data_IF_355569831252
#
_entry.id   IF_355569831252
#
_cell.length_a   1.000
_cell.length_b   1.000
_cell.length_c   1.000
_cell.angle_alpha   90.00
_cell.angle_beta   90.00
_cell.angle_gamma   90.00
#
_symmetry.space_group_name_H-M   'P 1'
#
loop_
_entity.id
_entity.type
_entity.pdbx_description
1 polymer ?
#
# COMPACT_ATOMS: atom_id res chain seq x y z
N UNK A 1 1.24 -12.58 -18.31
CA UNK A 1 0.86 -11.72 -17.11
C UNK A 1 1.73 -11.58 -16.62
N UNK A 2 2.25 -10.13 -16.15
CA UNK A 2 3.43 -10.13 -15.15
C UNK A 2 3.45 -10.42 -13.82
N UNK A 3 3.98 -11.22 -13.54
CA UNK A 3 3.88 -11.41 -11.87
C UNK A 3 4.65 -9.96 -10.95
N UNK A 4 4.24 -10.54 -9.74
CA UNK A 4 5.25 -9.31 -8.62
C UNK A 4 6.18 -9.48 -8.60
N UNK A 5 6.60 -10.43 -8.59
CA UNK A 5 8.40 -11.09 -9.21
C UNK A 5 8.66 -10.53 -10.12
N UNK A 6 8.22 -10.12 -11.12
CA UNK A 6 8.56 -9.55 -12.15
C UNK A 6 9.42 -8.04 -11.95
N UNK A 7 9.12 -7.67 -11.08
CA UNK A 7 9.41 -5.80 -10.90
C UNK A 7 10.62 -5.84 -10.59
N UNK A 8 11.48 -5.27 -10.54
CA UNK A 8 13.02 -5.06 -10.07
C UNK A 8 12.20 -3.68 -8.87
N UNK A 9 11.58 -3.41 -8.60
CA UNK A 9 11.67 -2.32 -8.11
C UNK A 9 11.94 -0.90 -8.37
N UNK A 10 11.86 0.45 -8.00
CA UNK A 10 12.85 1.59 -8.14
C UNK A 10 13.71 1.67 -7.12
N UNK A 11 15.23 1.80 -7.41
CA UNK A 11 16.17 2.13 -6.47
C UNK A 11 16.31 3.19 -5.58
N UNK A 12 16.87 2.68 -4.36
CA UNK A 12 16.51 3.55 -3.30
C UNK A 12 17.13 4.95 -2.99
N UNK A 13 17.86 5.32 -4.24
CA UNK A 13 18.62 6.28 -4.30
C UNK A 13 17.70 7.52 -4.95
N UNK A 14 17.29 6.60 -6.08
CA UNK A 14 15.85 7.59 -6.84
C UNK A 14 14.95 8.24 -5.62
N UNK A 15 14.37 7.19 -5.12
CA UNK A 15 13.20 7.53 -4.61
C UNK A 15 12.59 6.81 -3.15
N UNK A 16 12.60 7.05 -1.89
CA UNK A 16 11.56 6.03 -0.74
C UNK A 16 10.30 7.13 -0.37
N UNK A 17 9.53 6.41 -0.16
CA UNK A 17 8.35 6.86 0.61
C UNK A 17 8.82 6.87 2.25
N UNK A 18 8.40 8.09 2.09
CA UNK A 18 8.29 8.32 3.90
C UNK A 18 6.69 8.94 4.85
N UNK A 19 6.49 8.36 5.71
CA UNK A 19 5.18 8.69 6.00
C UNK A 19 5.61 9.87 7.55
N UNK A 20 5.43 10.98 7.10
CA UNK A 20 5.15 12.16 7.58
C UNK A 20 4.23 12.07 8.99
N UNK A 21 4.59 11.43 10.12
CA UNK A 21 3.59 11.24 11.31
C UNK A 21 3.34 12.34 12.28
N UNK A 22 2.51 13.40 12.62
CA UNK A 22 2.46 14.77 13.39
C UNK A 22 3.41 13.94 14.88
N UNK A 23 3.78 15.16 15.32
CA UNK A 23 4.56 14.71 16.39
C UNK A 23 3.41 14.85 17.45
N UNK A 24 3.94 13.82 18.22
CA UNK A 24 2.80 13.88 19.53
C UNK A 24 1.31 12.86 19.02
N UNK A 25 1.63 12.16 18.03
CA UNK A 25 0.21 11.24 17.32
C UNK A 25 0.77 9.98 18.55
N UNK A 26 -0.49 9.73 18.89
CA UNK A 26 -0.62 8.22 19.65
C UNK A 26 -0.62 7.07 18.58
N UNK A 27 0.03 5.62 18.56
CA UNK A 27 0.08 5.07 17.69
C UNK A 27 -1.28 4.37 18.39
N UNK A 28 -2.13 3.63 16.94
CA UNK A 28 -3.62 3.04 17.09
C UNK A 28 -3.52 1.51 16.66
N UNK A 29 -3.70 0.56 17.71
CA UNK A 29 -3.57 -0.92 17.62
C UNK A 29 -5.52 -1.55 17.59
N UNK A 30 -5.86 -1.55 16.26
CA UNK A 30 -6.98 -2.18 16.16
C UNK A 30 -7.12 -3.16 16.85
N UNK A 31 -8.29 -3.59 17.56
CA UNK A 31 -8.70 -4.63 17.90
C UNK A 31 -8.86 -6.22 16.62
N UNK A 32 -7.98 -7.03 16.94
CA UNK A 32 -8.03 -8.00 16.41
C UNK A 32 -9.62 -8.62 15.44
N UNK A 33 -9.63 -8.31 14.13
CA UNK A 33 -11.14 -8.78 13.82
C UNK A 33 -10.93 -10.55 13.25
N UNK A 34 -12.14 -11.01 13.89
CA UNK A 34 -12.29 -12.39 13.76
C UNK A 34 -12.90 -12.58 12.13
N UNK A 35 -12.29 -13.49 11.24
CA UNK A 35 -12.57 -14.14 10.17
C UNK A 35 -13.09 -15.66 9.97
N UNK A 36 -14.13 -15.83 9.21
CA UNK A 36 -14.66 -17.11 8.44
C UNK A 36 -13.24 -17.84 7.90
N UNK A 37 -13.49 -19.14 7.75
CA UNK A 37 -12.19 -20.22 7.69
C UNK A 37 -11.93 -19.13 5.67
N UNK A 38 -12.82 -19.49 5.20
CA UNK A 38 -12.55 -18.91 4.09
C UNK A 38 -11.89 -17.65 3.78
N UNK A 39 -12.20 -16.30 3.93
CA UNK A 39 -11.34 -15.36 4.44
C UNK A 39 -10.18 -15.46 4.99
N UNK A 40 -9.91 -16.42 6.37
CA UNK A 40 -8.44 -16.61 6.15
C UNK A 40 -7.58 -17.31 5.72
N UNK A 41 -8.01 -18.34 5.04
CA UNK A 41 -7.30 -18.70 4.09
C UNK A 41 -6.90 -17.61 2.59
N UNK A 42 -7.98 -17.12 1.89
CA UNK A 42 -7.71 -15.94 1.35
C UNK A 42 -6.47 -15.13 1.69
N UNK A 43 -6.49 -14.37 2.75
CA UNK A 43 -5.61 -13.52 3.58
C UNK A 43 -4.19 -14.12 3.44
N UNK A 44 -4.32 -15.49 4.40
CA UNK A 44 -2.75 -16.03 4.01
C UNK A 44 -1.77 -16.10 3.10
N UNK A 45 -2.78 -16.74 1.56
CA UNK A 45 -2.60 -16.52 0.41
C UNK A 45 -1.70 -15.50 -0.32
N UNK A 46 -2.80 -14.45 -0.01
CA UNK A 46 -2.08 -13.18 -0.43
C UNK A 46 -0.80 -12.58 0.53
N UNK A 47 -1.09 -12.75 1.94
CA UNK A 47 0.48 -12.75 2.32
C UNK A 47 1.79 -13.01 2.05
N UNK A 48 1.27 -14.65 1.79
CA UNK A 48 2.47 -15.32 1.21
C UNK A 48 3.30 -15.21 0.28
N UNK A 49 2.14 -14.67 -0.98
CA UNK A 49 2.35 -14.12 -2.44
C UNK A 49 3.38 -12.64 -2.02
N UNK A 50 3.03 -12.14 -1.34
CA UNK A 50 3.68 -10.60 -1.18
C UNK A 50 4.82 -10.88 -0.33
N UNK A 51 4.95 -11.88 0.48
CA UNK A 51 6.12 -12.07 1.32
C UNK A 51 7.84 -13.02 0.40
N UNK A 52 6.73 -13.73 -0.71
CA UNK A 52 7.60 -14.25 -1.50
C UNK A 52 8.17 -13.42 -2.60
N UNK A 53 7.42 -12.53 -2.54
CA UNK A 53 8.14 -11.41 -3.93
C UNK A 53 8.42 -10.16 -3.10
N UNK A 54 8.36 -10.21 -2.00
CA UNK A 54 9.77 -8.88 -1.05
C UNK A 54 8.79 -7.84 -0.51
N UNK A 55 7.74 -7.98 -1.51
CA UNK A 55 7.09 -6.25 -1.06
C UNK A 55 6.95 -6.61 0.57
N UNK A 56 6.72 -7.25 1.74
CA UNK A 56 6.26 -7.22 2.80
C UNK A 56 7.41 -8.16 3.65
N UNK A 57 7.75 -8.02 5.16
CA UNK A 57 8.18 -8.10 5.93
C UNK A 57 7.40 -8.41 7.06
N UNK A 58 8.26 -9.66 8.16
CA UNK A 58 7.80 -9.90 9.18
C UNK A 58 8.40 -9.15 10.27
N UNK A 59 7.70 -8.16 11.00
CA UNK A 59 8.04 -7.44 11.77
C UNK A 59 7.76 -7.89 13.19
N UNK A 60 8.34 -7.84 14.67
CA UNK A 60 7.60 -8.20 15.83
C UNK A 60 7.49 -6.87 16.72
N UNK A 61 6.66 -6.56 17.56
CA UNK A 61 6.38 -5.79 18.19
C UNK A 61 5.79 -4.51 17.59
N UNK A 62 4.77 -4.04 16.69
CA UNK A 62 4.53 -2.86 15.90
C UNK A 62 3.68 -1.85 16.80
N UNK A 63 4.17 -0.53 16.74
CA UNK A 63 3.53 -0.01 17.31
C UNK A 63 1.70 0.61 16.69
N UNK A 64 2.54 0.20 15.55
CA UNK A 64 0.91 0.66 14.66
C UNK A 64 0.40 -1.07 14.49
N UNK A 65 -1.36 -0.75 14.73
CA UNK A 65 -1.73 -2.47 13.93
C UNK A 65 -2.77 -1.99 13.44
N UNK A 66 -3.15 -2.43 11.99
CA UNK A 66 -4.38 -2.38 10.89
C UNK A 66 -4.89 -3.82 10.54
N UNK A 67 -5.97 -4.24 10.65
CA UNK A 67 -7.32 -4.80 10.30
C UNK A 67 -6.71 -5.11 8.63
N UNK A 68 -6.74 -6.64 7.93
CA UNK A 68 -6.72 -6.43 6.52
C UNK A 68 -8.42 -6.22 6.29
N UNK A 69 -8.95 -6.00 5.47
CA UNK A 69 -10.28 -5.82 4.90
C UNK A 69 -10.17 -6.56 3.28
N UNK A 70 -11.52 -7.26 3.19
CA UNK A 70 -12.02 -8.58 2.35
C UNK A 70 -12.88 -7.63 1.81
N UNK A 71 -12.34 -7.47 0.02
CA UNK A 71 -13.72 -7.50 -0.91
C UNK A 71 -13.80 -8.09 -1.85
N UNK A 72 -14.65 -8.57 -2.43
CA UNK A 72 -14.93 -9.04 -3.32
C UNK A 72 -15.18 -8.58 -4.78
N UNK A 73 -13.91 -9.19 -5.75
CA UNK A 73 -14.14 -8.61 -7.17
C UNK A 73 -15.51 -9.10 -7.95
N UNK A 74 -15.83 -8.63 -8.73
CA UNK A 74 -16.74 -9.12 -9.91
C UNK A 74 -16.65 -10.36 -10.45
N UNK A 75 -15.04 -11.13 -10.63
CA UNK A 75 -14.64 -11.95 -10.25
C UNK A 75 -15.29 -12.90 -9.53
N UNK A 76 -15.36 -13.07 -8.51
CA UNK A 76 -15.53 -13.61 -7.62
C UNK A 76 -14.33 -13.83 -6.75
N UNK A 77 -13.35 -13.24 -7.06
CA UNK A 77 -11.60 -13.51 -6.45
C UNK A 77 -11.92 -12.40 -4.89
N UNK A 78 -11.00 -12.74 -3.89
CA UNK A 78 -10.94 -11.80 -3.28
C UNK A 78 -9.83 -10.87 -3.63
N UNK A 79 -10.10 -9.37 -2.83
CA UNK A 79 -9.04 -8.79 -2.92
C UNK A 79 -8.74 -7.93 -1.34
N UNK A 80 -7.66 -8.11 -1.22
CA UNK A 80 -7.20 -8.02 -0.03
C UNK A 80 -6.83 -6.68 -0.12
N UNK A 81 -7.09 -5.46 1.18
CA UNK A 81 -6.67 -4.39 1.24
C UNK A 81 -6.50 -4.29 3.00
N UNK A 82 -5.74 -3.12 3.04
CA UNK A 82 -5.67 -2.63 4.56
C UNK A 82 -6.30 -1.52 5.28
N UNK A 83 -6.36 -1.75 6.58
CA UNK A 83 -7.75 -0.60 6.98
C UNK A 83 -6.23 0.67 7.78
N UNK A 84 -5.88 1.40 7.22
CA UNK A 84 -4.91 2.76 7.39
C UNK A 84 -5.59 4.02 8.08
N UNK A 85 -6.56 3.69 8.47
CA UNK A 85 -7.70 5.15 8.48
C UNK A 85 -6.92 5.23 9.78
N UNK A 86 -6.62 4.60 10.58
CA UNK A 86 -6.21 5.33 11.96
C UNK A 86 -4.45 5.91 11.81
N UNK A 87 -3.52 5.14 10.75
CA UNK A 87 -2.82 5.58 10.51
C UNK A 87 -2.90 7.02 9.58
N UNK A 88 -3.60 6.81 8.75
CA UNK A 88 -4.08 8.06 8.05
C UNK A 88 -4.38 9.36 8.46
N UNK A 89 -5.19 9.28 9.49
CA UNK A 89 -5.55 10.72 10.50
C UNK A 89 -4.36 11.25 10.81
N UNK A 90 -3.34 10.15 11.54
CA UNK A 90 -2.05 10.40 12.17
C UNK A 90 -0.77 11.11 11.31
N UNK A 91 -0.89 10.86 9.71
CA UNK A 91 -0.38 11.37 9.07
C UNK A 91 -0.77 12.79 8.19
N UNK A 92 0.88 13.99 8.57
CA UNK A 92 0.54 14.88 7.66
C UNK A 92 -0.22 14.48 6.07
N UNK A 93 -1.13 15.40 5.89
CA UNK A 93 -1.77 15.29 4.33
C UNK A 93 -0.81 15.90 3.65
N UNK A 94 -0.27 16.16 2.28
CA UNK A 94 0.83 16.40 1.80
C UNK A 94 -0.31 16.51 0.73
N UNK A 95 -1.04 17.94 0.67
CA UNK A 95 -1.80 17.99 -0.93
C UNK A 95 -0.94 18.50 -2.06
N UNK A 96 -1.17 17.12 -2.81
CA UNK A 96 -1.10 16.82 -4.55
C UNK A 96 -2.28 17.00 -4.98
N UNK A 97 -2.39 18.42 -5.65
CA UNK A 97 -3.26 18.94 -6.55
C UNK A 97 -2.74 17.72 -7.19
N UNK A 98 -4.13 17.59 -7.91
CA UNK A 98 -4.24 16.38 -9.49
C UNK A 98 -4.24 17.43 -10.37
N UNK A 99 -3.60 17.57 -11.06
CA UNK A 99 -3.61 18.14 -12.54
C UNK A 99 -5.14 18.26 -13.00
N UNK A 100 -5.54 19.27 -13.63
CA UNK A 100 -6.63 19.67 -14.00
C UNK A 100 -7.30 19.19 -15.22
N UNK A 101 -8.27 18.29 -15.49
CA UNK A 101 -8.00 17.86 -17.11
C UNK A 101 -8.07 18.94 -18.07
N UNK A 102 -8.36 19.72 -17.96
CA UNK A 102 -8.47 21.18 -18.95
C UNK A 102 -6.99 21.38 -19.12
N UNK A 103 -6.25 21.44 -18.09
CA UNK A 103 -4.58 22.07 -18.11
C UNK A 103 -3.69 20.87 -18.73
N UNK A 104 -4.38 19.51 -18.55
CA UNK A 104 -3.76 18.60 -19.08
C UNK A 104 -4.05 18.52 -21.07
N UNK A 105 -5.31 18.74 -21.29
CA UNK A 105 -5.89 19.01 -22.57
C UNK A 105 -5.06 20.04 -23.44
N UNK A 106 -4.85 21.01 -22.73
CA UNK A 106 -4.26 22.66 -23.30
C UNK A 106 -3.18 22.49 -23.24
N UNK A 107 -2.61 21.77 -22.28
CA UNK A 107 -0.95 21.38 -22.26
C UNK A 107 -0.37 20.43 -23.75
N UNK A 108 -1.42 19.59 -24.11
CA UNK A 108 -1.06 18.83 -24.88
C UNK A 108 -2.06 18.88 -26.74
N UNK A 109 -2.31 20.64 -26.83
CA UNK A 109 -3.10 20.84 -27.72
C UNK A 109 -1.84 21.18 -28.73
N UNK A 110 -2.10 20.94 -30.11
CA UNK A 110 -0.99 20.94 -30.89
C UNK A 110 -0.13 19.85 -31.14
N UNK A 111 0.20 19.02 -30.00
CA UNK A 111 0.69 17.63 -30.26
C UNK A 111 0.22 16.99 -31.54
N UNK A 112 0.55 16.68 -32.58
CA UNK A 112 0.44 15.51 -33.21
C UNK A 112 0.61 13.90 -32.73
N UNK A 113 1.04 13.65 -32.10
CA UNK A 113 1.71 11.96 -31.46
C UNK A 113 1.17 12.13 -29.48
N UNK A 114 0.78 11.56 -29.10
CA UNK A 114 0.49 11.34 -27.87
C UNK A 114 1.10 9.83 -26.83
N UNK A 115 2.03 9.77 -25.67
CA UNK A 115 2.27 8.78 -25.30
C UNK A 115 1.65 8.68 -24.02
N UNK A 116 1.29 7.71 -23.86
CA UNK A 116 0.67 7.38 -21.65
C UNK A 116 1.40 6.33 -21.94
N UNK A 117 1.85 6.40 -20.60
CA UNK A 117 2.77 5.25 -19.31
C UNK A 117 1.70 5.28 -18.62
N UNK A 118 1.28 4.05 -18.26
CA UNK A 118 1.15 3.51 -16.78
C UNK A 118 1.76 2.66 -16.16
N UNK A 119 2.16 2.79 -15.12
CA UNK A 119 3.12 2.17 -14.36
C UNK A 119 2.50 0.73 -13.50
N UNK A 120 2.50 -0.34 -13.93
CA UNK A 120 1.91 -1.21 -13.36
C UNK A 120 2.65 -1.60 -11.84
N UNK A 121 1.46 -1.25 -11.13
CA UNK A 121 1.54 -1.43 -9.90
C UNK A 121 2.62 -0.44 -8.95
N UNK A 122 2.51 0.56 -9.95
CA UNK A 122 3.88 1.58 -9.69
C UNK A 122 3.87 1.82 -7.93
N UNK A 123 2.93 1.97 -7.26
CA UNK A 123 2.59 1.87 -5.36
C UNK A 123 3.80 1.03 -4.78
N UNK A 124 3.90 -0.09 -5.42
CA UNK A 124 4.59 -1.46 -4.66
C UNK A 124 6.10 -1.43 -5.12
N UNK A 125 6.72 -0.50 -6.24
CA UNK A 125 7.73 -0.56 -6.59
C UNK A 125 8.56 0.63 -6.04
N UNK A 126 7.93 1.28 -5.30
CA UNK A 126 8.58 2.29 -4.17
C UNK A 126 8.58 1.86 -3.01
N UNK A 127 10.11 1.96 -2.30
CA UNK A 127 9.96 1.54 -0.83
C UNK A 127 10.22 2.60 0.22
N UNK A 128 9.41 1.85 0.89
CA UNK A 128 9.63 2.06 2.27
C UNK A 128 10.86 2.36 2.92
N UNK A 129 11.26 4.14 3.54
CA UNK A 129 12.17 4.47 4.24
C UNK A 129 12.08 3.35 5.33
N UNK A 130 13.56 2.96 6.03
CA UNK A 130 14.27 2.13 7.17
C UNK A 130 12.71 2.18 8.15
N UNK A 131 13.28 3.80 8.78
CA UNK A 131 12.30 3.34 10.09
C UNK A 131 10.96 3.87 10.04
N UNK A 132 10.15 3.97 8.82
CA UNK A 132 9.10 4.24 8.86
C UNK A 132 8.83 2.73 8.28
N UNK A 133 9.32 1.95 7.69
CA UNK A 133 8.67 0.25 7.57
C UNK A 133 8.26 -0.26 8.66
N UNK A 134 9.20 -0.03 9.96
CA UNK A 134 8.72 -0.64 11.20
C UNK A 134 7.17 -0.38 12.13
N UNK A 135 7.28 1.04 11.32
CA UNK A 135 5.63 1.47 12.11
C UNK A 135 4.47 0.62 11.53
N UNK A 136 4.82 0.40 10.52
CA UNK A 136 3.48 0.13 9.49
C UNK A 136 3.27 -1.33 9.56
N UNK A 137 1.88 -2.21 10.66
CA UNK A 137 2.42 -3.49 10.26
C UNK A 137 0.29 -3.48 10.15
N UNK A 138 0.30 -4.80 9.55
CA UNK A 138 -1.55 -5.66 9.66
C UNK A 138 -1.17 -6.40 10.68
N UNK A 139 -2.52 -6.72 10.95
CA UNK A 139 -2.72 -7.88 12.60
C UNK A 139 -3.36 -9.26 11.89
N UNK A 140 -2.39 -9.90 11.40
CA UNK A 140 -3.32 -11.47 11.16
C UNK A 140 -2.11 -12.57 10.93
N UNK A 141 -2.60 -13.64 11.84
CA UNK A 141 -1.35 -14.66 11.93
C UNK A 141 -0.25 -14.08 11.98
N UNK A 142 -0.04 -14.23 13.91
CA UNK A 142 1.55 -14.13 14.35
C UNK A 142 2.67 -13.87 13.72
N UNK A 143 2.53 -13.10 12.52
CA UNK A 143 3.19 -12.24 11.50
C UNK A 143 2.98 -11.16 11.20
N UNK A 144 3.23 -9.79 11.20
CA UNK A 144 2.99 -8.31 11.30
C UNK A 144 3.49 -8.13 10.15
N UNK A 145 2.89 -7.87 9.66
CA UNK A 145 3.62 -7.29 7.56
C UNK A 145 3.39 -6.24 7.68
N UNK A 146 4.43 -5.95 7.18
CA UNK A 146 4.36 -4.00 6.62
C UNK A 146 4.25 -4.12 5.53
N UNK A 147 3.12 -3.37 5.12
CA UNK A 147 2.38 -2.50 3.72
C UNK A 147 2.70 -1.38 3.08
N UNK A 148 3.00 -0.63 2.27
CA UNK A 148 2.88 0.04 1.76
C UNK A 148 0.95 0.88 1.53
N UNK A 149 1.13 2.34 2.42
CA UNK A 149 -0.28 2.68 2.17
C UNK A 149 -0.86 2.87 0.73
N UNK A 150 -2.16 2.05 0.49
CA UNK A 150 -2.78 1.71 -0.67
C UNK A 150 -3.84 3.14 -0.76
N UNK A 151 -3.04 4.14 -1.21
CA UNK A 151 -4.15 5.61 -1.42
C UNK A 151 -5.41 5.22 -2.09
N UNK A 152 -6.23 4.92 -1.16
CA UNK A 152 -7.83 5.18 -1.79
C UNK A 152 -7.81 6.93 -2.06
N UNK A 153 -7.84 6.95 -3.75
CA UNK A 153 -9.04 7.98 -3.88
C UNK A 153 -9.90 7.94 -3.78
#
# INVERSE_FOLDING_TARGET
MESPSDMPGIPRDVTEHSLDIRAGARPVKQPLRRFDEEKRRAIGEEIHKLMAAGFIKEVFHPEWLANPVLVRKKGGKWRMCVDYTGLNKACLKVPYPLPRIDQIVDSTAGCETLSFLDAYSGYHQIRMKSPTSSRLLSSHLSACTAMLPCRSV
#
